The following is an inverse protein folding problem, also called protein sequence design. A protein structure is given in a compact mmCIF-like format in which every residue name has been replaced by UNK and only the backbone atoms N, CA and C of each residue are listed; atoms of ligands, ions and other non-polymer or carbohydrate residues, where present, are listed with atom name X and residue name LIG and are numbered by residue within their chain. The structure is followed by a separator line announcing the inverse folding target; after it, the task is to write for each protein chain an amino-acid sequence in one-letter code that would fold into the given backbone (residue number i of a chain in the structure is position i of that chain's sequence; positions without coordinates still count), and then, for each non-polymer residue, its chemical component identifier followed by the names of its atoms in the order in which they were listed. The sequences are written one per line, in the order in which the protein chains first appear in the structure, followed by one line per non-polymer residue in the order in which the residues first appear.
data_IF_624330330011
#
_entry.id   IF_624330330011
#
_cell.length_a   1.000
_cell.length_b   1.000
_cell.length_c   1.000
_cell.angle_alpha   90.00
_cell.angle_beta   90.00
_cell.angle_gamma   90.00
#
_symmetry.space_group_name_H-M   'P 1'
#
loop_
_entity.id
_entity.type
_entity.pdbx_description
1 polymer ?
#
# COMPACT_ATOMS: atom_id res chain seq x y z
N UNK A 1 -26.88 21.92 -39.35
CA UNK A 1 -26.16 22.25 -38.44
C UNK A 1 -26.95 21.00 -37.32
N UNK A 2 -26.18 20.16 -37.35
CA UNK A 2 -26.14 19.05 -35.96
C UNK A 2 -25.99 19.22 -34.37
N UNK A 3 -26.41 18.60 -33.30
CA UNK A 3 -26.30 18.94 -32.11
C UNK A 3 -24.91 17.98 -31.61
N UNK A 4 -24.46 18.38 -30.53
CA UNK A 4 -23.89 17.55 -29.77
C UNK A 4 -23.37 18.17 -28.40
N UNK A 5 -24.69 18.40 -27.61
CA UNK A 5 -24.17 18.03 -26.16
C UNK A 5 -23.44 16.98 -25.43
N UNK A 6 -21.85 16.71 -25.64
CA UNK A 6 -21.32 16.40 -25.13
C UNK A 6 -21.01 16.46 -23.52
N UNK A 7 -21.64 15.88 -22.69
CA UNK A 7 -21.55 16.00 -21.15
C UNK A 7 -20.45 15.60 -20.83
N UNK A 8 -19.05 15.96 -20.97
CA UNK A 8 -17.88 15.41 -20.23
C UNK A 8 -17.77 14.50 -19.41
N UNK A 9 -18.43 13.64 -19.46
CA UNK A 9 -18.61 12.54 -18.72
C UNK A 9 -17.38 12.45 -17.63
N UNK A 10 -17.73 12.67 -16.30
CA UNK A 10 -16.53 12.63 -15.08
C UNK A 10 -15.45 11.40 -15.30
N UNK A 11 -14.25 11.50 -15.59
CA UNK A 11 -13.16 10.38 -15.68
C UNK A 11 -13.39 10.09 -14.36
N UNK A 12 -14.24 8.81 -14.27
CA UNK A 12 -14.27 7.65 -13.02
C UNK A 12 -12.22 7.08 -13.20
N UNK A 13 -12.18 7.30 -11.77
CA UNK A 13 -10.70 6.67 -11.19
C UNK A 13 -11.14 5.23 -11.24
N UNK A 14 -10.54 4.47 -12.12
CA UNK A 14 -10.93 3.01 -12.37
C UNK A 14 -9.60 2.40 -11.28
N UNK A 15 -10.43 1.65 -10.52
CA UNK A 15 -9.78 0.51 -9.41
C UNK A 15 -9.03 -0.80 -9.71
N UNK A 16 -7.78 -0.78 -10.00
CA UNK A 16 -7.60 -2.65 -10.34
C UNK A 16 -8.53 -3.30 -9.59
N UNK A 17 -9.51 -3.48 -9.05
CA UNK A 17 -10.07 -3.74 -8.63
C UNK A 17 -11.49 -4.43 -9.32
N UNK A 18 -11.68 -3.16 -10.26
CA UNK A 18 -12.22 -3.06 -11.38
C UNK A 18 -12.04 -3.92 -12.79
N UNK A 19 -10.89 -4.43 -12.61
CA UNK A 19 -9.84 -4.87 -13.87
C UNK A 19 -9.51 -6.03 -13.62
N UNK A 20 -9.31 -6.64 -12.58
CA UNK A 20 -8.30 -7.99 -12.18
C UNK A 20 -9.77 -9.08 -11.28
N UNK A 21 -11.44 -8.68 -11.94
CA UNK A 21 -12.27 -9.66 -11.50
C UNK A 21 -12.25 -10.02 -9.61
N UNK A 22 -11.28 -9.84 -9.23
CA UNK A 22 -11.19 -10.71 -7.89
C UNK A 22 -11.62 -9.95 -6.75
N UNK A 23 -12.08 -10.07 -5.45
CA UNK A 23 -12.13 -9.42 -4.11
C UNK A 23 -10.66 -9.10 -4.02
N UNK A 24 -10.42 -7.80 -3.27
CA UNK A 24 -9.33 -7.87 -2.19
C UNK A 24 -9.34 -8.86 -1.29
N UNK A 25 -8.37 -9.51 -0.80
CA UNK A 25 -8.22 -10.59 0.17
C UNK A 25 -8.67 -9.30 1.52
N UNK A 26 -9.38 -9.92 2.71
CA UNK A 26 -9.52 -9.27 3.78
C UNK A 26 -8.35 -9.55 4.68
N UNK A 27 -7.88 -8.72 5.62
CA UNK A 27 -6.55 -8.88 6.76
C UNK A 27 -7.50 -8.94 7.86
N UNK A 28 -6.92 -10.01 8.59
CA UNK A 28 -7.09 -9.94 9.89
C UNK A 28 -6.34 -9.31 10.99
N UNK A 29 -6.82 -8.00 11.31
CA UNK A 29 -6.03 -6.96 12.38
C UNK A 29 -5.86 -7.54 13.47
N UNK A 30 -6.37 -8.22 14.07
CA UNK A 30 -6.99 -8.80 15.86
C UNK A 30 -5.22 -10.01 15.63
N UNK A 31 -5.42 -10.95 14.06
CA UNK A 31 -4.34 -11.68 13.97
C UNK A 31 -3.01 -10.42 13.86
N UNK A 32 -2.72 -10.16 12.88
CA UNK A 32 -1.75 -9.38 12.94
C UNK A 32 -1.18 -8.50 13.89
N UNK A 33 -2.14 -7.93 14.71
CA UNK A 33 -1.47 -7.12 15.89
C UNK A 33 -0.83 -8.40 16.92
N UNK A 34 -2.03 -9.18 17.12
CA UNK A 34 -1.20 -9.98 18.28
C UNK A 34 0.31 -11.09 17.45
N UNK A 35 0.46 -11.14 16.33
CA UNK A 35 1.40 -11.02 15.93
C UNK A 35 3.11 -10.48 15.30
N UNK A 36 2.80 -9.77 15.50
CA UNK A 36 3.26 -8.12 15.13
C UNK A 36 3.92 -7.33 16.10
N UNK A 37 2.80 -7.03 17.19
CA UNK A 37 3.10 -6.03 18.31
C UNK A 37 4.60 -6.76 19.06
N UNK A 38 5.43 -5.55 19.35
CA UNK A 38 6.92 -6.10 20.36
C UNK A 38 7.46 -6.56 19.14
N UNK A 39 7.26 -6.74 18.23
CA UNK A 39 8.40 -7.67 17.34
C UNK A 39 9.29 -6.78 16.43
N UNK A 40 10.44 -6.93 16.76
CA UNK A 40 11.65 -6.18 15.72
C UNK A 40 11.58 -7.24 14.35
N UNK A 41 11.40 -6.26 12.97
CA UNK A 41 11.36 -6.33 11.67
C UNK A 41 12.48 -5.85 10.84
N UNK A 42 12.29 -6.62 9.82
CA UNK A 42 13.79 -6.11 9.10
C UNK A 42 12.75 -6.38 7.32
N UNK A 43 12.85 -5.21 7.42
CA UNK A 43 12.18 -4.78 5.79
C UNK A 43 12.82 -4.79 4.68
N UNK A 44 13.21 -5.71 3.86
CA UNK A 44 14.38 -5.64 2.43
C UNK A 44 13.50 -4.75 1.66
N UNK A 45 14.06 -4.41 0.69
CA UNK A 45 13.69 -3.70 -0.58
C UNK A 45 12.33 -2.60 0.20
N UNK A 46 12.61 -1.53 1.55
CA UNK A 46 11.80 -1.07 1.44
C UNK A 46 11.70 0.34 1.00
N UNK A 47 12.24 0.68 0.24
CA UNK A 47 12.24 1.86 -0.87
C UNK A 47 11.07 1.59 -2.26
N UNK A 48 10.99 -0.08 -2.95
CA UNK A 48 10.53 -0.76 -3.39
C UNK A 48 8.32 0.16 -3.29
N UNK A 49 7.97 0.10 -4.32
CA UNK A 49 6.87 0.00 -4.31
C UNK A 49 5.78 -1.21 -3.21
N UNK A 50 6.11 -1.92 -3.04
CA UNK A 50 5.86 -3.09 -1.87
C UNK A 50 6.21 -3.08 -0.64
N UNK A 51 7.79 -2.64 -0.44
CA UNK A 51 7.83 -2.15 0.67
C UNK A 51 7.87 -1.57 1.42
N UNK A 52 7.59 -0.09 0.33
CA UNK A 52 6.96 1.22 0.89
C UNK A 52 5.27 0.92 1.62
N UNK A 53 4.76 0.42 1.05
CA UNK A 53 3.84 -0.25 1.53
C UNK A 53 3.43 -1.13 2.54
N UNK A 54 4.76 -2.43 2.69
CA UNK A 54 4.37 -2.90 4.01
C UNK A 54 4.89 -2.06 5.00
N UNK A 55 5.95 -1.19 5.04
CA UNK A 55 6.46 -0.28 6.02
C UNK A 55 5.07 0.15 6.68
N UNK A 56 4.37 1.07 5.71
CA UNK A 56 3.28 2.00 6.30
C UNK A 56 2.26 1.07 7.10
N UNK A 57 2.09 -0.10 6.36
CA UNK A 57 0.87 -1.12 6.96
C UNK A 57 1.53 -2.01 8.49
N UNK A 58 3.12 -1.99 8.57
CA UNK A 58 3.04 -2.88 9.93
C UNK A 58 3.55 -1.25 10.48
N UNK A 59 3.72 -0.18 10.94
CA UNK A 59 3.58 1.08 11.74
C UNK A 59 2.61 0.99 12.84
N UNK A 60 1.64 0.78 12.51
CA UNK A 60 0.43 0.62 13.22
C UNK A 60 -0.18 -0.46 13.87
N UNK A 61 0.94 -1.60 14.66
CA UNK A 61 0.49 -2.39 14.55
C UNK A 61 1.74 -2.48 16.28
N UNK A 62 1.91 -1.07 16.29
CA UNK A 62 3.50 -0.85 17.01
C UNK A 62 4.30 -2.27 17.46
N UNK A 63 5.08 -2.52 16.26
CA UNK A 63 6.24 -3.39 16.24
C UNK A 63 7.36 -2.72 17.33
N UNK A 64 8.26 -3.65 17.89
CA UNK A 64 9.45 -2.52 19.07
C UNK A 64 10.12 -1.70 18.02
N UNK A 65 10.73 -2.61 17.11
CA UNK A 65 11.46 -1.91 16.06
C UNK A 65 11.45 -2.38 14.40
N UNK A 66 11.31 -1.23 13.46
CA UNK A 66 11.22 -1.57 11.95
C UNK A 66 12.28 -1.41 11.50
N UNK A 67 13.28 -1.82 11.17
CA UNK A 67 14.66 -1.41 10.27
C UNK A 67 14.53 -1.78 8.86
N UNK A 68 14.24 -0.47 8.18
CA UNK A 68 14.20 -0.31 6.51
C UNK A 68 15.66 -0.71 5.92
N UNK A 69 15.58 -1.64 5.45
CA UNK A 69 16.52 -1.99 3.99
C UNK A 69 16.37 -1.49 2.65
N UNK A 70 17.26 -0.97 1.91
CA UNK A 70 16.98 -0.59 0.71
C UNK A 70 18.81 -0.09 -0.28
N UNK A 71 18.71 -0.36 -0.92
CA UNK A 71 20.34 0.23 -1.61
C UNK A 71 20.18 1.62 -2.28
N UNK A 72 18.99 1.78 -2.69
CA UNK A 72 18.71 2.87 -3.24
C UNK A 72 18.42 4.00 -2.31
N UNK A 73 19.26 4.97 -1.53
CA UNK A 73 19.01 6.65 -0.57
C UNK A 73 18.06 6.91 -0.93
N UNK A 74 17.36 7.50 -2.27
CA UNK A 74 16.74 8.32 -2.53
C UNK A 74 15.18 7.39 -2.64
N UNK A 75 14.85 6.25 -2.53
CA UNK A 75 13.54 5.58 -2.53
C UNK A 75 13.57 5.51 -1.55
N UNK A 76 14.41 4.86 -0.39
CA UNK A 76 14.12 5.20 0.99
C UNK A 76 13.54 6.42 2.30
N UNK A 77 14.46 7.84 1.20
CA UNK A 77 14.04 9.03 1.89
C UNK A 77 12.67 9.17 1.89
N UNK A 78 11.95 8.77 0.21
CA UNK A 78 10.60 8.92 0.08
C UNK A 78 9.41 8.46 0.95
N UNK A 79 10.11 7.22 1.87
CA UNK A 79 8.81 6.26 2.37
C UNK A 79 7.70 7.29 3.26
#
# INVERSE_FOLDING_TARGET
MVQGKGRIGQLQEVKPEDLLGREAVRLDHNRLRHELQGKRILVTGAGGSVGSELCRQLAPFEPELIVLYERAESSLYFI
#
